data_IF_912557125654
#
_entry.id   IF_912557125654
#
_cell.length_a   1.000
_cell.length_b   1.000
_cell.length_c   1.000
_cell.angle_alpha   90.00
_cell.angle_beta   90.00
_cell.angle_gamma   90.00
#
_symmetry.space_group_name_H-M   'P 1'
#
loop_
_entity.id
_entity.type
_entity.pdbx_description
1 polymer ?
#
# COMPACT_ATOMS: atom_id res chain seq x y z
N UNK A 1 -9.29 -11.95 33.41
CA UNK A 1 -8.24 -11.74 32.64
C UNK A 1 -8.58 -11.09 31.86
N UNK A 2 -8.23 -9.38 31.77
CA UNK A 2 -8.78 -9.10 30.39
C UNK A 2 -7.31 -8.19 30.30
N UNK A 3 -7.85 -8.37 28.30
CA UNK A 3 -6.20 -8.33 27.93
C UNK A 3 -6.00 -6.70 28.07
N UNK A 4 -4.64 -6.67 28.22
CA UNK A 4 -4.48 -5.32 28.11
C UNK A 4 -4.24 -5.08 26.87
N UNK A 5 -5.25 -4.07 25.88
CA UNK A 5 -5.14 -3.50 24.94
C UNK A 5 -4.45 -1.96 25.01
N UNK A 6 -3.33 -2.26 25.11
CA UNK A 6 -2.19 -0.78 24.96
C UNK A 6 -3.18 -0.22 23.96
N UNK A 7 -3.33 0.75 23.86
CA UNK A 7 -4.00 1.80 22.97
C UNK A 7 -3.08 2.65 22.34
N UNK A 8 -2.14 2.06 21.49
CA UNK A 8 -0.75 3.12 21.32
C UNK A 8 -1.16 4.28 21.44
N UNK A 9 -0.50 5.50 21.91
CA UNK A 9 -0.18 7.20 21.97
C UNK A 9 0.33 6.96 20.79
N UNK A 10 -0.21 7.28 19.48
CA UNK A 10 0.10 7.83 18.20
C UNK A 10 0.89 9.01 18.54
N UNK A 11 2.00 9.19 18.67
CA UNK A 11 2.58 10.84 18.78
C UNK A 11 1.90 11.74 18.07
N UNK A 12 1.20 12.85 18.38
CA UNK A 12 1.02 13.73 17.44
C UNK A 12 1.58 14.23 16.79
N UNK A 13 1.65 13.85 15.43
CA UNK A 13 2.48 14.70 14.36
C UNK A 13 2.29 16.17 14.37
N UNK A 14 3.48 16.90 14.23
CA UNK A 14 3.69 18.15 14.51
C UNK A 14 3.24 19.43 13.30
N UNK A 15 2.22 19.41 13.16
CA UNK A 15 1.83 20.15 11.96
C UNK A 15 2.41 21.52 11.87
N UNK A 16 2.54 22.66 13.41
CA UNK A 16 3.00 23.62 13.32
C UNK A 16 3.87 23.76 13.01
N UNK A 17 5.03 22.86 13.80
CA UNK A 17 6.76 22.82 13.74
C UNK A 17 6.94 22.86 12.24
N UNK A 18 6.35 21.84 11.10
CA UNK A 18 6.46 21.59 10.00
C UNK A 18 6.18 23.19 8.74
N UNK A 19 5.48 23.98 9.82
CA UNK A 19 4.52 25.34 8.82
C UNK A 19 3.85 24.74 7.93
N UNK A 20 2.46 23.44 7.71
CA UNK A 20 1.89 22.90 7.03
C UNK A 20 0.52 23.80 7.24
N UNK A 21 0.07 24.38 6.45
CA UNK A 21 -1.38 25.14 6.59
C UNK A 21 -2.43 24.30 6.83
N UNK A 22 -3.68 24.86 7.57
CA UNK A 22 -4.81 23.83 7.67
C UNK A 22 -5.48 23.57 6.89
N UNK A 23 -5.45 24.31 5.89
CA UNK A 23 -5.77 23.45 4.56
C UNK A 23 -5.59 22.29 4.38
N UNK A 24 -4.10 22.18 4.20
CA UNK A 24 -3.58 20.82 4.29
C UNK A 24 -3.38 19.85 5.53
N UNK A 25 -3.53 20.37 6.93
CA UNK A 25 -3.92 19.85 7.51
C UNK A 25 -4.91 18.93 7.62
N UNK A 26 -6.18 19.85 7.30
CA UNK A 26 -7.30 18.99 7.08
C UNK A 26 -7.43 17.97 6.23
N UNK A 27 -6.93 18.29 4.99
CA UNK A 27 -6.91 17.05 3.63
C UNK A 27 -5.84 15.86 4.46
N UNK A 28 -4.40 16.33 4.98
CA UNK A 28 -4.35 15.22 5.75
C UNK A 28 -4.97 14.06 6.34
N UNK A 29 -5.35 14.43 7.47
CA UNK A 29 -6.73 14.30 8.87
C UNK A 29 -7.76 13.25 8.04
N UNK A 30 -8.26 14.01 6.63
CA UNK A 30 -9.01 13.52 6.13
C UNK A 30 -8.84 12.25 5.59
N UNK A 31 -7.54 12.05 4.31
CA UNK A 31 -6.79 10.86 4.50
C UNK A 31 -6.41 10.01 5.16
N UNK A 32 -5.47 10.25 6.65
CA UNK A 32 -5.62 9.45 7.60
C UNK A 32 -6.53 8.51 8.37
N UNK A 33 -7.75 9.72 8.22
CA UNK A 33 -9.22 8.81 8.78
C UNK A 33 -9.48 7.70 7.73
N UNK A 34 -9.19 7.91 6.60
CA UNK A 34 -9.67 7.19 5.24
C UNK A 34 -8.82 5.96 5.26
N UNK A 35 -7.61 6.10 5.61
CA UNK A 35 -6.38 5.03 5.83
C UNK A 35 -6.56 4.11 6.70
N UNK A 36 -7.35 4.63 8.39
CA UNK A 36 -7.38 3.91 9.41
C UNK A 36 -8.41 2.98 9.41
N UNK A 37 -9.84 3.76 8.86
CA UNK A 37 -10.79 2.85 8.78
C UNK A 37 -10.54 1.80 7.25
N UNK A 38 -9.94 1.08 6.94
CA UNK A 38 -9.52 -0.04 5.85
C UNK A 38 -8.74 -0.94 6.97
N UNK A 39 -9.87 -2.17 6.82
CA UNK A 39 -9.82 -3.36 7.90
C UNK A 39 -8.54 -4.03 6.70
N UNK A 40 -9.40 -5.50 6.43
CA UNK A 40 -9.20 -6.21 5.52
C UNK A 40 -9.16 -5.53 3.99
N UNK A 41 -8.04 -5.83 3.11
CA UNK A 41 -8.16 -4.70 2.09
C UNK A 41 -7.75 -5.31 0.69
N UNK A 42 -9.04 -5.68 0.29
CA UNK A 42 -9.34 -6.49 -1.21
C UNK A 42 -8.46 -5.76 -2.43
N UNK A 43 -8.05 -6.46 -3.33
CA UNK A 43 -6.93 -6.44 -4.13
C UNK A 43 -7.78 -4.56 -4.75
N UNK A 44 -8.82 -4.15 -4.78
CA UNK A 44 -9.28 -3.02 -5.38
C UNK A 44 -8.77 -2.17 -4.14
N UNK A 45 -9.60 -2.42 -3.11
CA UNK A 45 -8.87 -1.26 -2.15
C UNK A 45 -7.13 -1.09 -2.26
N UNK A 46 -6.47 -1.81 -2.32
CA UNK A 46 -4.66 -2.15 -2.72
C UNK A 46 -4.76 -1.01 -3.21
N UNK A 47 -4.83 -0.81 -4.46
CA UNK A 47 -4.75 0.14 -5.71
C UNK A 47 -5.44 1.51 -5.08
N UNK A 48 -6.58 1.71 -4.86
CA UNK A 48 -7.49 2.34 -4.23
C UNK A 48 -6.55 3.48 -3.22
N UNK A 49 -6.12 2.43 -2.21
CA UNK A 49 -5.03 2.83 -1.14
C UNK A 49 -4.06 3.37 -1.79
N UNK A 50 -3.37 2.98 -2.77
CA UNK A 50 -1.62 3.50 -3.20
C UNK A 50 -2.17 4.73 -4.04
N UNK A 51 -3.09 5.39 -5.03
CA UNK A 51 -3.90 6.26 -5.28
C UNK A 51 -3.80 7.34 -4.26
N UNK A 52 -4.88 6.95 -3.35
CA UNK A 52 -4.49 7.85 -1.93
C UNK A 52 -3.61 8.18 -1.51
N UNK A 53 -2.50 8.04 -1.04
CA UNK A 53 -0.92 7.57 -0.46
C UNK A 53 -0.20 8.80 -1.14
N UNK A 54 -0.38 8.49 -2.83
CA UNK A 54 0.06 8.99 -3.80
C UNK A 54 0.02 10.78 -4.20
N UNK A 55 -1.79 11.00 -3.94
CA UNK A 55 -1.89 11.89 -3.35
C UNK A 55 -1.46 12.66 -2.26
N UNK A 56 -2.13 11.98 -1.23
CA UNK A 56 -1.74 12.83 0.26
C UNK A 56 0.00 13.14 0.10
N UNK A 57 0.86 12.46 0.05
CA UNK A 57 2.10 12.84 -0.87
C UNK A 57 2.45 14.10 -0.83
N UNK A 58 1.97 14.40 -1.95
CA UNK A 58 2.21 16.06 -2.63
C UNK A 58 1.50 16.78 -1.19
N UNK A 59 1.17 16.56 -0.60
CA UNK A 59 0.78 18.03 0.76
C UNK A 59 1.98 17.98 1.57
N UNK A 60 2.85 17.46 1.37
CA UNK A 60 3.69 17.53 2.69
C UNK A 60 5.43 17.64 1.61
N UNK A 61 5.86 18.09 2.26
CA UNK A 61 7.32 18.27 1.47
C UNK A 61 8.31 16.82 1.82
N UNK A 62 9.17 16.42 0.46
CA UNK A 62 9.49 15.16 0.49
C UNK A 62 10.51 14.59 1.49
N UNK A 63 10.52 13.61 2.44
CA UNK A 63 10.84 13.31 3.53
C UNK A 63 9.86 12.98 4.56
N UNK A 64 8.89 14.18 4.77
CA UNK A 64 7.75 14.38 5.78
C UNK A 64 6.82 12.82 5.64
N UNK A 65 6.44 13.10 4.70
CA UNK A 65 5.44 11.97 4.20
C UNK A 65 5.72 10.67 5.11
N UNK A 66 6.68 9.67 4.96
CA UNK A 66 7.06 8.51 5.52
C UNK A 66 7.25 8.89 6.94
N UNK A 67 7.33 9.96 7.86
CA UNK A 67 7.01 10.86 9.06
C UNK A 67 5.73 10.44 9.36
N UNK A 68 5.38 11.17 8.73
CA UNK A 68 3.68 11.23 9.16
C UNK A 68 2.67 9.85 8.72
N UNK A 69 2.72 9.04 7.73
CA UNK A 69 1.77 8.04 7.53
C UNK A 69 2.39 7.02 8.63
N UNK A 70 3.85 6.52 9.51
CA UNK A 70 4.16 6.19 10.29
C UNK A 70 3.29 6.14 11.64
N UNK A 71 2.92 7.75 12.01
CA UNK A 71 2.68 8.26 13.18
C UNK A 71 1.10 8.74 13.01
N UNK A 72 0.60 8.77 11.98
CA UNK A 72 -1.31 9.00 11.65
C UNK A 72 -1.54 8.10 11.06
N UNK A 73 -1.56 6.90 10.56
CA UNK A 73 -1.76 5.97 9.46
C UNK A 73 -1.96 4.87 9.68
N UNK A 74 -1.84 4.54 11.29
CA UNK A 74 -1.71 3.52 11.69
C UNK A 74 -0.61 2.01 10.80
N UNK A 75 0.25 2.55 9.54
CA UNK A 75 0.96 1.53 8.93
C UNK A 75 2.39 1.75 8.85
N UNK A 76 3.09 0.77 8.43
CA UNK A 76 4.46 1.39 8.09
C UNK A 76 4.83 2.37 7.71
N UNK A 77 6.05 3.29 7.16
CA UNK A 77 6.42 3.55 5.89
C UNK A 77 6.37 2.64 4.49
N UNK A 78 7.15 1.22 5.11
CA UNK A 78 7.37 0.46 4.06
C UNK A 78 6.16 -0.14 3.33
N UNK A 79 4.91 -0.33 4.40
CA UNK A 79 3.80 -0.63 3.70
C UNK A 79 3.21 0.82 2.96
N UNK A 80 3.54 1.77 3.30
CA UNK A 80 2.73 2.98 2.23
C UNK A 80 3.45 2.85 1.14
N UNK A 81 4.79 2.66 0.52
CA UNK A 81 5.53 2.59 -0.23
C UNK A 81 4.83 1.23 -1.36
N UNK A 82 4.77 0.29 -0.67
CA UNK A 82 4.38 -0.62 -1.43
C UNK A 82 3.02 -0.50 -2.02
N UNK A 83 1.93 0.11 -0.93
CA UNK A 83 0.75 0.51 -1.98
C UNK A 83 0.66 1.05 -3.16
N UNK A 84 1.62 2.59 -2.57
CA UNK A 84 2.39 3.41 -3.97
C UNK A 84 2.71 3.00 -4.91
N UNK A 85 3.31 1.79 -4.59
CA UNK A 85 3.96 0.88 -5.53
C UNK A 85 2.98 0.08 -6.47
N UNK A 86 2.14 -0.59 -6.18
CA UNK A 86 1.20 -1.40 -6.58
C UNK A 86 -0.09 -0.70 -7.73
N UNK A 87 -0.16 0.92 -6.75
CA UNK A 87 -0.87 1.95 -7.57
C UNK A 87 -0.34 2.62 -9.34
N UNK A 88 1.16 2.81 -8.69
CA UNK A 88 1.87 3.36 -9.54
C UNK A 88 2.07 2.65 -10.64
N UNK A 89 3.18 1.40 -10.57
CA UNK A 89 3.44 0.38 -11.22
C UNK A 89 2.31 -0.92 -11.86
N UNK A 90 1.41 -1.20 -11.23
CA UNK A 90 0.57 -2.50 -11.73
C UNK A 90 -0.65 -1.71 -11.90
N UNK A 91 -0.46 -0.45 -12.66
CA UNK A 91 -2.18 0.01 -13.09
C UNK A 91 -2.87 -0.72 -14.27
N UNK A 92 -1.80 -0.82 -15.13
CA UNK A 92 -1.87 -1.99 -16.33
C UNK A 92 -2.80 -3.19 -16.32
N UNK A 93 -2.25 -3.57 -14.86
CA UNK A 93 -2.70 -4.85 -14.38
C UNK A 93 -3.76 -4.82 -13.58
N UNK A 94 -4.46 -3.89 -13.19
CA UNK A 94 -6.07 -3.29 -12.10
C UNK A 94 -7.14 -4.16 -12.58
N UNK A 95 -7.22 -4.11 -13.50
CA UNK A 95 -9.11 -5.19 -14.14
C UNK A 95 -8.52 -6.45 -13.64
N UNK A 96 -7.66 -7.16 -14.10
CA UNK A 96 -7.05 -8.21 -14.20
C UNK A 96 -6.65 -8.66 -12.56
N UNK A 97 -5.77 -8.07 -11.79
CA UNK A 97 -5.62 -8.56 -11.20
C UNK A 97 -6.73 -8.40 -10.41
N UNK A 98 -8.05 -7.84 -10.20
CA UNK A 98 -9.50 -7.59 -9.15
C UNK A 98 -10.19 -8.55 -9.67
N UNK A 99 -10.26 -9.26 -11.13
CA UNK A 99 -10.71 -10.27 -11.44
C UNK A 99 -10.20 -11.97 -10.93
N UNK A 100 -8.93 -11.77 -10.82
CA UNK A 100 -8.29 -12.95 -10.18
C UNK A 100 -8.02 -13.04 -8.41
N UNK A 101 -8.79 -12.04 -7.62
CA UNK A 101 -8.74 -11.38 -6.30
C UNK A 101 -7.40 -11.31 -6.01
N UNK A 102 -6.03 -11.04 -6.95
CA UNK A 102 -4.89 -10.95 -6.11
C UNK A 102 -4.59 -10.55 -5.22
N UNK A 103 -4.15 -11.27 -3.99
CA UNK A 103 -3.83 -10.38 -2.60
C UNK A 103 -2.96 -9.49 -2.22
N UNK A 104 -3.09 -8.56 -1.62
CA UNK A 104 -2.32 -7.32 -1.60
C UNK A 104 -1.17 -7.55 -1.49
N UNK A 105 -0.57 -8.59 -0.99
CA UNK A 105 0.84 -9.12 -0.17
C UNK A 105 1.83 -10.13 -1.26
N UNK A 106 0.57 -10.26 -2.87
CA UNK A 106 1.14 -10.68 -3.83
C UNK A 106 1.22 -9.64 -4.67
N UNK A 107 1.06 -8.40 -4.42
CA UNK A 107 0.92 -7.10 -5.31
C UNK A 107 2.17 -6.59 -4.62
N UNK A 108 2.46 -6.83 -3.59
CA UNK A 108 3.71 -5.85 -3.10
C UNK A 108 4.75 -6.44 -3.40
N UNK A 109 4.67 -7.84 -3.97
CA UNK A 109 5.82 -8.81 -4.51
C UNK A 109 6.30 -8.21 -6.07
N UNK A 110 4.32 -8.29 -6.94
CA UNK A 110 5.05 -8.31 -8.37
C UNK A 110 5.17 -6.44 -8.56
N UNK A 111 5.08 -5.57 -7.62
CA UNK A 111 5.41 -4.08 -7.84
C UNK A 111 6.39 -3.92 -8.46
N UNK A 112 7.23 -4.80 -7.91
CA UNK A 112 8.37 -4.18 -7.80
C UNK A 112 9.64 -5.75 -9.25
N UNK A 113 8.99 -6.16 -9.36
CA UNK A 113 9.48 -7.79 -10.55
C UNK A 113 9.16 -6.78 -12.16
N UNK A 114 9.87 -7.36 -12.70
CA UNK A 114 10.00 -7.13 -14.26
C UNK A 114 8.50 -7.37 -14.87
N UNK A 115 8.26 -6.73 -16.01
CA UNK A 115 6.72 -6.83 -16.68
C UNK A 115 6.13 -8.35 -17.22
N UNK A 116 7.50 -8.89 -17.11
CA UNK A 116 7.99 -10.17 -18.26
C UNK A 116 6.84 -11.51 -17.16
N UNK A 117 7.28 -10.88 -15.61
CA UNK A 117 7.47 -11.78 -14.52
C UNK A 117 5.67 -11.06 -13.51
N UNK A 118 5.55 -10.36 -13.53
CA UNK A 118 3.88 -9.92 -13.31
C UNK A 118 3.26 -10.45 -14.16
N UNK A 119 3.11 -10.67 -15.60
CA UNK A 119 2.38 -10.99 -16.87
C UNK A 119 2.37 -12.78 -16.24
N UNK A 120 3.47 -13.58 -16.39
CA UNK A 120 3.39 -14.78 -15.77
C UNK A 120 2.81 -15.10 -14.30
N UNK A 121 2.83 -14.31 -13.25
CA UNK A 121 2.15 -14.42 -12.25
C UNK A 121 0.63 -14.41 -12.26
N UNK A 122 0.28 -13.66 -12.91
CA UNK A 122 -1.26 -13.37 -13.25
C UNK A 122 -2.25 -14.50 -14.29
N UNK A 123 -0.69 -15.01 -15.16
CA UNK A 123 -1.14 -16.45 -15.78
C UNK A 123 -1.46 -17.80 -15.29
N UNK A 124 -0.68 -17.80 -14.28
CA UNK A 124 -0.37 -18.48 -13.35
C UNK A 124 -1.31 -18.49 -11.96
N UNK A 125 -2.31 -17.47 -11.55
CA UNK A 125 -3.55 -17.13 -10.81
C UNK A 125 -4.64 -17.83 -11.79
N UNK A 126 -4.63 -17.58 -13.12
CA UNK A 126 -5.81 -17.49 -14.09
C UNK A 126 -5.65 -18.53 -14.00
N UNK A 127 -4.90 -20.05 -14.17
CA UNK A 127 -4.85 -21.41 -14.71
C UNK A 127 -5.00 -21.93 -13.02
N UNK A 128 -4.78 -21.50 -11.97
CA UNK A 128 -5.09 -22.28 -11.07
C UNK A 128 -5.70 -21.68 -9.79
N UNK A 129 -6.38 -20.87 -9.98
CA UNK A 129 -7.79 -19.91 -9.23
C UNK A 129 -7.03 -19.00 -8.49
N UNK A 130 -5.55 -19.02 -8.38
CA UNK A 130 -5.00 -17.74 -7.60
C UNK A 130 -3.88 -18.01 -7.82
N UNK A 131 -2.45 -17.24 -6.64
CA UNK A 131 -1.60 -17.62 -6.70
C UNK A 131 -1.16 -17.09 -5.11
N UNK A 132 0.18 -17.42 -4.07
CA UNK A 132 0.79 -17.60 -3.15
C UNK A 132 2.03 -16.49 -3.53
N UNK A 133 2.22 -16.38 -2.20
CA UNK A 133 3.36 -15.70 -2.17
C UNK A 133 4.48 -16.03 -2.47
N UNK A 134 4.81 -17.62 -2.09
CA UNK A 134 5.55 -18.48 -1.97
C UNK A 134 6.11 -18.77 -3.56
N UNK A 135 4.79 -18.78 -3.93
CA UNK A 135 5.07 -19.21 -6.01
C UNK A 135 5.29 -18.01 -6.62
N UNK A 136 4.95 -16.88 -6.54
CA UNK A 136 5.70 -15.40 -7.12
C UNK A 136 7.14 -15.79 -7.15
N UNK A 137 7.37 -16.01 -5.29
CA UNK A 137 8.93 -15.74 -5.27
C UNK A 137 9.63 -16.61 -6.08
N UNK A 138 9.32 -18.30 -6.22
CA UNK A 138 9.74 -19.15 -6.89
C UNK A 138 9.52 -18.56 -8.79
N UNK A 139 8.83 -18.44 -8.96
CA UNK A 139 8.78 -17.62 -10.29
C UNK A 139 10.19 -16.38 -10.82
N UNK A 140 9.84 -15.80 -9.97
CA UNK A 140 11.10 -14.43 -9.94
C UNK A 140 12.29 -14.79 -9.52
N UNK A 141 12.84 -16.22 -9.08
CA UNK A 141 13.98 -16.54 -8.70
C UNK A 141 14.32 -17.05 -10.06
N UNK A 142 13.22 -18.27 -10.81
CA UNK A 142 13.70 -18.52 -11.98
C UNK A 142 13.78 -17.57 -13.11
N UNK A 143 12.92 -16.80 -13.30
CA UNK A 143 13.73 -15.57 -14.44
C UNK A 143 14.79 -15.41 -13.98
N UNK A 144 15.32 -15.30 -13.04
CA UNK A 144 16.98 -14.90 -13.22
C UNK A 144 18.37 -15.37 -13.36
N UNK A 145 17.97 -16.66 -13.62
CA UNK A 145 18.71 -17.84 -14.22
C UNK A 145 19.01 -17.98 -15.94
#
# INVERSE_FOLDING_TARGET
MMKNATKAVFGRFDYDALNISAKKVKALEASAACIQALGRRSTQQAYDLGVLLEKTSELVEPGTFEKWVAQRCDISSKTARNYRAVARNLEAYREQAIELAISPTVLFHLAYAPEENVEAALAHAEEHGGIRVSEVRALLSAASE
#
